data_IF_685232195259
#
_entry.id   IF_685232195259
#
_cell.length_a   1.000
_cell.length_b   1.000
_cell.length_c   1.000
_cell.angle_alpha   90.00
_cell.angle_beta   90.00
_cell.angle_gamma   90.00
#
_symmetry.space_group_name_H-M   'P 1'
#
loop_
_entity.id
_entity.type
_entity.pdbx_description
1 polymer ?
#
# COMPACT_ATOMS: atom_id res chain seq x y z
N UNK A 1 1.18 -26.39 51.46
CA UNK A 1 0.29 -25.94 50.39
C UNK A 1 0.41 -24.97 49.46
N UNK A 2 1.61 -24.62 49.38
CA UNK A 2 1.60 -22.98 48.82
C UNK A 2 1.99 -22.79 47.06
N UNK A 3 0.58 -23.11 46.70
CA UNK A 3 0.69 -22.35 45.20
C UNK A 3 1.44 -20.85 44.87
N UNK A 4 3.27 -21.00 44.34
CA UNK A 4 3.51 -19.83 43.15
C UNK A 4 2.80 -20.06 42.17
N UNK A 5 2.61 -18.20 42.57
CA UNK A 5 1.40 -17.78 41.43
C UNK A 5 2.71 -17.65 40.72
N UNK A 6 2.52 -18.15 39.40
CA UNK A 6 3.54 -17.71 38.40
C UNK A 6 3.60 -16.42 37.63
N UNK A 7 4.82 -16.15 38.04
CA UNK A 7 5.13 -14.95 37.06
C UNK A 7 4.54 -14.84 35.66
N UNK A 8 4.11 -14.01 35.80
CA UNK A 8 3.54 -13.51 34.45
C UNK A 8 4.80 -13.23 33.42
N UNK A 9 4.91 -13.65 32.43
CA UNK A 9 6.27 -13.55 31.37
C UNK A 9 5.83 -11.96 31.40
N UNK A 10 7.01 -11.13 31.62
CA UNK A 10 7.07 -9.46 30.99
C UNK A 10 7.03 -10.38 29.21
N UNK A 11 6.76 -9.08 28.79
CA UNK A 11 6.39 -8.78 27.03
C UNK A 11 7.75 -8.51 27.02
N UNK A 12 8.07 -9.73 25.99
CA UNK A 12 9.43 -9.95 25.37
C UNK A 12 9.89 -8.31 24.37
N UNK A 13 9.06 -7.42 24.70
CA UNK A 13 9.22 -6.14 24.28
C UNK A 13 9.62 -4.26 24.86
N UNK A 14 10.03 -3.80 24.75
CA UNK A 14 10.49 -2.49 25.24
C UNK A 14 9.37 -1.70 25.83
N UNK A 15 9.23 -1.22 26.75
CA UNK A 15 8.02 -0.09 27.48
C UNK A 15 7.85 1.04 26.58
N UNK A 16 8.94 1.29 25.86
CA UNK A 16 8.00 2.42 24.84
C UNK A 16 8.38 1.83 23.85
N UNK A 17 8.17 0.79 23.18
CA UNK A 17 7.53 0.00 21.94
C UNK A 17 6.72 0.52 21.19
N UNK A 18 7.21 0.87 19.88
CA UNK A 18 5.98 1.42 19.21
C UNK A 18 5.13 0.78 18.01
N UNK A 19 4.02 0.71 17.58
CA UNK A 19 3.32 -0.15 16.57
C UNK A 19 2.33 0.66 16.00
N UNK A 20 2.18 0.53 14.66
CA UNK A 20 1.07 1.31 13.78
C UNK A 20 1.17 1.05 12.43
N UNK A 21 -0.01 1.68 12.06
CA UNK A 21 -0.06 1.48 10.24
C UNK A 21 0.52 2.90 9.84
N UNK A 22 1.28 2.78 8.82
CA UNK A 22 1.40 3.66 7.98
C UNK A 22 0.39 3.19 6.25
N UNK A 23 0.18 4.25 5.98
CA UNK A 23 0.22 4.52 3.95
C UNK A 23 1.69 5.35 3.68
N UNK A 24 1.63 4.82 2.28
CA UNK A 24 2.31 5.00 1.50
C UNK A 24 1.22 5.68 0.45
N UNK A 25 1.06 6.92 0.18
CA UNK A 25 0.61 7.61 -0.59
C UNK A 25 1.01 8.73 -1.67
N UNK A 26 0.84 8.73 -2.96
CA UNK A 26 1.12 9.40 -4.07
C UNK A 26 0.74 8.82 -5.73
N UNK A 27 1.32 9.69 -6.30
CA UNK A 27 1.09 9.37 -7.84
C UNK A 27 1.42 7.93 -8.41
N UNK A 28 0.81 7.53 -9.17
CA UNK A 28 1.12 6.38 -9.93
C UNK A 28 2.68 6.06 -10.39
N UNK A 29 3.56 4.95 -10.12
CA UNK A 29 4.98 5.08 -10.04
C UNK A 29 5.36 6.40 -9.71
N UNK A 30 5.18 6.38 -8.16
CA UNK A 30 5.95 7.11 -7.61
C UNK A 30 7.12 6.63 -6.68
N UNK A 31 7.16 5.25 -6.66
CA UNK A 31 8.37 4.53 -5.88
C UNK A 31 7.77 3.94 -4.58
N UNK A 32 6.21 4.23 -4.60
CA UNK A 32 5.55 3.87 -3.13
C UNK A 32 5.98 1.97 -3.19
N UNK A 33 5.98 1.08 -3.73
CA UNK A 33 5.86 -0.36 -3.70
C UNK A 33 7.28 -0.64 -3.42
N UNK A 34 8.14 -0.05 -4.44
CA UNK A 34 9.70 0.03 -4.25
C UNK A 34 10.37 -0.02 -2.95
N UNK A 35 9.79 1.18 -2.08
CA UNK A 35 9.98 1.56 -0.57
C UNK A 35 9.01 0.32 0.14
N UNK A 36 8.28 0.19 -0.01
CA UNK A 36 7.72 -0.72 1.21
C UNK A 36 8.44 -2.09 0.96
N UNK A 37 9.02 -2.54 -0.38
CA UNK A 37 9.41 -3.66 -0.08
C UNK A 37 10.86 -3.55 0.21
N UNK A 38 11.66 -2.21 0.14
CA UNK A 38 13.13 -2.08 0.67
C UNK A 38 13.16 -2.01 2.12
N UNK A 39 11.99 -1.32 2.61
CA UNK A 39 11.31 -1.43 4.33
C UNK A 39 10.87 -2.38 4.93
N UNK A 40 10.42 -3.46 4.46
CA UNK A 40 10.58 -4.55 4.35
C UNK A 40 11.65 -5.56 4.53
N UNK A 41 12.36 -5.37 3.12
CA UNK A 41 13.53 -6.20 3.43
C UNK A 41 13.38 -7.17 2.55
N UNK A 42 12.20 -7.33 2.30
CA UNK A 42 11.59 -8.78 1.14
C UNK A 42 10.50 -7.55 0.59
N UNK A 43 10.25 -8.78 -0.73
CA UNK A 43 9.57 -8.33 -1.84
C UNK A 43 8.18 -8.94 -1.63
N UNK A 44 7.40 -8.13 -0.52
CA UNK A 44 5.76 -8.09 -0.36
C UNK A 44 4.60 -7.20 -1.12
N UNK A 45 5.49 -6.29 -1.88
CA UNK A 45 4.40 -5.68 -2.71
C UNK A 45 5.00 -5.54 -4.12
N UNK A 46 3.84 -6.02 -4.89
CA UNK A 46 4.36 -5.86 -6.37
C UNK A 46 4.48 -4.03 -6.78
N UNK A 47 5.33 -4.09 -8.16
CA UNK A 47 5.95 -3.14 -8.79
C UNK A 47 5.87 -2.75 -9.82
N UNK A 48 5.13 -2.36 -10.45
CA UNK A 48 5.38 -1.86 -11.93
C UNK A 48 5.23 -0.49 -12.61
N UNK A 49 5.52 -0.21 -13.40
CA UNK A 49 5.17 1.28 -14.47
C UNK A 49 3.99 1.73 -14.52
N UNK A 50 3.09 0.33 -14.67
CA UNK A 50 1.80 1.28 -15.25
C UNK A 50 0.84 1.22 -13.70
N UNK A 51 -0.16 2.22 -13.96
CA UNK A 51 -1.41 3.10 -13.54
C UNK A 51 -1.87 1.40 -12.38
N UNK A 52 -2.78 1.81 -11.62
CA UNK A 52 -3.32 0.59 -10.93
C UNK A 52 -2.70 -1.03 -11.06
N UNK A 53 -1.59 -0.54 -10.58
CA UNK A 53 -0.36 -2.06 -10.50
C UNK A 53 -1.12 -2.68 -8.89
N UNK A 54 -1.28 -2.09 -7.90
CA UNK A 54 -1.95 -2.44 -6.63
C UNK A 54 -3.64 -2.50 -6.49
N UNK A 55 -3.96 -3.82 -6.57
CA UNK A 55 -5.56 -3.87 -6.64
C UNK A 55 -5.85 -4.74 -4.95
N UNK A 56 -4.83 -5.15 -4.08
CA UNK A 56 -5.38 -5.77 -3.23
C UNK A 56 -3.97 -4.39 -2.06
N UNK A 57 -5.01 -4.66 -0.88
CA UNK A 57 -4.04 -3.76 0.29
C UNK A 57 -3.12 -5.10 0.70
N UNK A 58 -1.84 -4.50 0.22
CA UNK A 58 -1.32 -5.81 1.19
C UNK A 58 -0.32 -5.23 1.98
N UNK A 59 0.23 -5.91 3.06
CA UNK A 59 0.64 -4.92 4.37
C UNK A 59 1.85 -5.56 4.24
N UNK A 60 2.67 -4.88 4.60
CA UNK A 60 4.39 -5.42 4.49
C UNK A 60 4.55 -4.87 5.86
N UNK A 61 4.96 -5.71 7.01
CA UNK A 61 5.30 -5.47 8.00
C UNK A 61 6.96 -5.47 8.43
N UNK A 62 6.80 -4.38 8.74
CA UNK A 62 8.94 -3.84 9.33
C UNK A 62 8.63 -4.72 10.78
N UNK A 63 10.22 -5.19 11.29
CA UNK A 63 10.04 -5.21 12.51
C UNK A 63 11.97 -4.33 12.69
N UNK A 64 11.77 -3.82 14.06
CA UNK A 64 12.61 -2.96 14.60
C UNK A 64 12.58 -3.42 15.98
N UNK A 65 14.05 -3.22 16.50
CA UNK A 65 13.89 -3.77 18.21
C UNK A 65 12.89 -3.03 18.97
N UNK A 66 12.37 -1.63 18.63
CA UNK A 66 11.92 -0.06 19.17
C UNK A 66 10.74 -0.10 18.53
N UNK A 67 10.60 -0.93 16.94
CA UNK A 67 9.12 -0.48 17.14
C UNK A 67 8.94 -1.69 15.67
N UNK A 68 7.04 -1.65 15.40
CA UNK A 68 6.77 -2.33 13.98
C UNK A 68 6.07 -1.49 13.37
N UNK A 69 6.27 -1.29 11.81
CA UNK A 69 5.82 -0.59 11.10
C UNK A 69 4.90 -1.71 10.10
N UNK A 70 3.07 -1.37 10.47
CA UNK A 70 2.47 -2.10 9.06
C UNK A 70 2.30 -1.18 8.45
N UNK A 71 3.05 -1.10 6.98
CA UNK A 71 2.90 -0.21 5.73
C UNK A 71 1.94 -1.11 4.75
N UNK A 72 1.06 0.00 4.73
CA UNK A 72 -0.46 -0.56 3.89
C UNK A 72 -0.28 0.17 3.03
N UNK A 73 0.04 -0.92 1.73
CA UNK A 73 0.20 -0.53 0.07
C UNK A 73 -1.47 -0.29 -0.16
N UNK A 74 -1.78 1.10 -0.46
CA UNK A 74 -3.17 1.23 -0.93
C UNK A 74 -3.39 1.53 -2.81
N UNK A 75 -4.03 0.99 -3.33
CA UNK A 75 -4.32 1.35 -4.62
C UNK A 75 -4.68 2.65 -4.83
N UNK A 76 -3.92 3.36 -5.89
CA UNK A 76 -4.15 4.90 -6.06
C UNK A 76 -5.32 5.56 -6.19
N UNK A 77 -5.90 6.18 -5.81
CA UNK A 77 -6.85 7.12 -5.84
C UNK A 77 -7.05 7.58 -7.16
N UNK A 78 -8.15 7.69 -8.29
CA UNK A 78 -8.44 7.80 -9.74
C UNK A 78 -9.93 7.97 -9.45
N UNK A 79 -10.06 8.80 -10.53
CA UNK A 79 -11.86 8.68 -10.92
C UNK A 79 -11.93 7.67 -11.53
N UNK A 80 -13.25 7.22 -10.99
CA UNK A 80 -13.86 5.54 -11.25
C UNK A 80 -14.52 5.24 -12.43
N UNK A 81 -14.59 4.65 -13.62
CA UNK A 81 -14.97 4.25 -14.55
C UNK A 81 -15.40 2.95 -14.81
N UNK A 82 -15.36 2.14 -14.21
CA UNK A 82 -15.65 0.49 -13.71
C UNK A 82 -16.23 0.60 -11.75
N UNK A 83 -16.86 -0.84 -12.24
CA UNK A 83 -17.15 -1.39 -10.86
C UNK A 83 -16.17 -1.76 -9.74
N UNK A 84 -15.13 -2.39 -10.47
CA UNK A 84 -13.58 -3.07 -9.83
C UNK A 84 -13.25 -0.81 -9.13
N UNK A 85 -13.17 0.23 -10.22
CA UNK A 85 -12.36 0.98 -9.65
C UNK A 85 -13.47 1.85 -8.53
N UNK A 86 -14.69 1.81 -8.21
CA UNK A 86 -15.23 1.81 -7.19
C UNK A 86 -15.23 1.11 -6.35
N UNK A 87 -14.61 -0.30 -5.63
CA UNK A 87 -14.64 -0.78 -4.80
C UNK A 87 -12.60 -0.17 -4.57
N UNK A 88 -11.84 0.03 -5.77
CA UNK A 88 -11.03 0.03 -5.22
C UNK A 88 -10.70 1.27 -4.21
N UNK A 89 -11.58 2.72 -4.73
CA UNK A 89 -11.39 3.50 -4.17
C UNK A 89 -12.46 3.41 -2.62
N UNK A 90 -13.29 2.48 -2.27
CA UNK A 90 -14.17 2.44 -1.01
C UNK A 90 -12.76 1.81 0.11
N UNK A 91 -12.02 0.87 -0.63
CA UNK A 91 -10.77 0.20 0.13
C UNK A 91 -9.92 1.24 0.32
N UNK A 92 -9.48 2.29 -0.46
CA UNK A 92 -8.81 3.09 -0.49
C UNK A 92 -9.13 4.33 0.72
N UNK A 93 -10.55 4.61 0.81
CA UNK A 93 -10.76 5.48 2.00
C UNK A 93 -10.89 4.71 3.25
N UNK A 94 -12.10 3.05 2.91
CA UNK A 94 -11.70 2.51 4.57
C UNK A 94 -10.29 2.70 5.25
N UNK A 95 -9.16 2.63 4.32
CA UNK A 95 -7.75 1.99 4.86
C UNK A 95 -7.15 3.33 5.37
N UNK A 96 -7.13 4.35 4.61
CA UNK A 96 -6.80 5.73 4.97
C UNK A 96 -7.42 6.40 5.93
N UNK A 97 -8.70 5.86 6.54
CA UNK A 97 -9.11 5.79 7.72
C UNK A 97 -8.56 5.19 9.09
N UNK A 98 -7.46 4.25 9.11
CA UNK A 98 -7.34 3.21 10.01
C UNK A 98 -5.19 3.82 10.03
N UNK A 99 -5.41 4.12 9.21
CA UNK A 99 -3.55 4.45 9.73
C UNK A 99 -3.24 5.22 10.60
N UNK A 100 -2.00 5.25 11.36
CA UNK A 100 -1.44 6.10 12.12
C UNK A 100 -0.92 7.58 11.55
N UNK A 101 -0.10 7.49 10.43
CA UNK A 101 0.68 8.22 10.00
C UNK A 101 0.13 8.34 8.21
N UNK A 102 0.67 9.32 7.35
CA UNK A 102 0.56 9.26 6.35
C UNK A 102 2.52 9.43 5.95
N UNK A 103 2.90 8.49 4.39
CA UNK A 103 3.83 8.91 4.05
C UNK A 103 3.96 9.41 2.46
N UNK A 104 3.89 10.54 2.18
CA UNK A 104 3.39 10.77 1.07
C UNK A 104 4.28 10.88 -0.21
N UNK A 105 4.76 10.10 -0.82
CA UNK A 105 5.65 9.99 -1.93
C UNK A 105 5.65 10.84 -3.25
N UNK A 106 6.74 11.67 -3.47
CA UNK A 106 7.08 12.30 -4.45
C UNK A 106 8.59 12.29 -5.32
N UNK A 107 8.57 11.91 -6.41
CA UNK A 107 9.78 11.64 -7.05
C UNK A 107 10.95 12.73 -7.35
N UNK A 108 12.21 12.32 -7.04
CA UNK A 108 13.07 13.58 -7.12
C UNK A 108 13.54 13.95 -8.22
N UNK A 109 12.81 13.14 -9.72
CA UNK A 109 13.19 13.16 -10.84
C UNK A 109 12.14 13.94 -11.71
N UNK A 110 10.91 14.01 -11.20
CA UNK A 110 9.58 14.87 -11.74
C UNK A 110 9.28 15.98 -11.17
N UNK A 111 9.16 17.09 -11.99
CA UNK A 111 8.16 18.54 -11.75
C UNK A 111 7.02 18.03 -10.34
N UNK A 112 6.81 18.48 -9.42
CA UNK A 112 5.38 19.08 -8.55
C UNK A 112 4.36 19.14 -9.87
N UNK A 113 3.92 18.35 -10.23
CA UNK A 113 2.56 18.59 -11.08
C UNK A 113 0.93 18.83 -10.38
N UNK A 114 0.15 19.06 -11.14
CA UNK A 114 -0.99 18.99 -10.61
C UNK A 114 -1.91 17.29 -9.88
N UNK A 115 -1.33 17.16 -10.35
CA UNK A 115 -1.83 15.36 -9.75
C UNK A 115 -1.21 15.40 -8.29
N UNK A 116 0.05 15.99 -8.17
CA UNK A 116 0.39 16.05 -6.78
C UNK A 116 -0.22 17.10 -5.86
N UNK A 117 -0.72 18.01 -6.10
CA UNK A 117 -0.96 18.68 -5.71
C UNK A 117 -2.19 18.48 -4.97
N UNK A 118 -3.68 18.13 -6.18
CA UNK A 118 -4.34 17.10 -5.65
C UNK A 118 -4.27 16.04 -4.78
N UNK A 119 -3.46 15.24 -4.53
CA UNK A 119 -3.01 14.26 -3.33
C UNK A 119 -2.77 14.93 -2.43
N UNK A 120 -2.45 15.85 -2.45
CA UNK A 120 -1.76 16.47 -1.35
C UNK A 120 -2.63 17.44 -0.70
N UNK A 121 -3.47 17.93 -1.30
CA UNK A 121 -4.71 18.61 -0.86
C UNK A 121 -6.46 17.85 -0.04
N UNK A 122 -5.92 16.47 -0.79
CA UNK A 122 -7.05 15.50 -0.20
C UNK A 122 -6.21 14.75 1.27
N UNK A 123 -4.94 14.78 1.28
CA UNK A 123 -4.79 14.05 2.45
C UNK A 123 -4.87 14.85 3.74
N UNK A 124 -4.22 16.46 3.54
CA UNK A 124 -4.61 17.53 4.46
C UNK A 124 -6.17 17.80 5.17
N UNK A 125 -6.74 18.03 4.17
CA UNK A 125 -8.70 18.11 4.22
C UNK A 125 -8.83 16.88 4.76
N UNK A 126 -8.67 15.90 4.71
CA UNK A 126 -9.19 14.09 4.83
C UNK A 126 -8.98 13.95 6.24
N UNK A 127 -7.88 14.30 6.73
CA UNK A 127 -6.75 13.85 8.14
C UNK A 127 -6.37 14.90 9.13
N UNK A 128 -6.50 14.81 10.29
CA UNK A 128 -5.30 15.24 11.00
C UNK A 128 -4.47 14.34 11.18
N UNK A 129 -3.87 13.46 10.17
CA UNK A 129 -3.05 12.31 10.80
C UNK A 129 -1.68 13.68 10.71
N UNK A 130 -0.06 13.02 11.04
CA UNK A 130 1.07 13.37 10.43
C UNK A 130 1.06 12.96 8.91
N UNK A 131 1.83 14.01 8.45
CA UNK A 131 2.07 13.58 6.80
C UNK A 131 3.53 13.81 6.31
N UNK A 132 4.49 13.03 5.97
CA UNK A 132 5.65 12.85 6.34
C UNK A 132 5.97 12.98 4.44
N UNK A 133 6.14 13.79 3.84
CA UNK A 133 6.71 14.11 2.68
C UNK A 133 7.92 13.11 2.45
N UNK A 134 8.10 12.12 1.54
CA UNK A 134 9.07 11.18 1.33
C UNK A 134 9.68 11.38 -0.31
N UNK A 135 10.80 12.22 -0.66
CA UNK A 135 11.34 12.76 -1.72
C UNK A 135 11.57 11.13 -2.61
N UNK A 136 11.76 10.26 -2.89
CA UNK A 136 11.81 8.43 -3.59
C UNK A 136 12.35 9.12 -5.03
N UNK A 137 13.79 8.37 -4.96
CA UNK A 137 14.42 7.92 -6.61
C UNK A 137 15.46 9.09 -6.25
N UNK A 138 16.13 9.48 -4.71
CA UNK A 138 16.96 10.64 -5.11
C UNK A 138 18.11 10.14 -5.34
N UNK A 139 18.36 8.84 -6.07
CA UNK A 139 19.60 8.44 -6.55
C UNK A 139 19.45 8.90 -8.42
N UNK A 140 18.36 9.15 -9.06
CA UNK A 140 18.34 9.81 -10.15
C UNK A 140 18.82 10.94 -10.20
N UNK A 141 19.21 11.14 -9.48
CA UNK A 141 19.63 13.26 -9.60
C UNK A 141 20.25 13.88 -8.66
N UNK A 142 21.17 14.94 -9.32
CA UNK A 142 22.02 15.55 -8.83
C UNK A 142 21.79 16.18 -7.64
N UNK A 143 22.51 17.03 -6.68
CA UNK A 143 22.35 17.40 -5.36
C UNK A 143 21.70 19.02 -5.83
N UNK A 144 21.91 19.57 -6.41
CA UNK A 144 21.07 21.07 -7.08
C UNK A 144 19.88 20.31 -7.21
N UNK A 145 20.02 19.84 -8.13
CA UNK A 145 18.17 19.39 -8.48
C UNK A 145 17.75 18.37 -7.48
N UNK A 146 18.14 17.84 -6.19
CA UNK A 146 17.83 17.48 -5.11
C UNK A 146 16.75 18.32 -4.34
N UNK A 147 18.02 19.28 -3.86
CA UNK A 147 18.15 20.52 -3.15
C UNK A 147 16.48 21.25 -3.62
N UNK A 148 16.60 21.62 -5.00
CA UNK A 148 15.08 22.33 -5.75
C UNK A 148 13.99 21.78 -5.12
N UNK A 149 14.18 20.19 -5.58
CA UNK A 149 12.96 19.55 -5.03
C UNK A 149 12.44 19.87 -3.69
N UNK A 150 13.35 19.81 -3.08
CA UNK A 150 13.18 19.40 -1.38
C UNK A 150 12.40 20.59 -1.03
N UNK A 151 13.25 21.84 -1.45
CA UNK A 151 12.05 23.62 -1.50
C UNK A 151 11.09 23.62 -2.19
N UNK A 152 10.94 22.65 -3.34
CA UNK A 152 9.16 22.53 -4.01
C UNK A 152 8.23 21.73 -2.84
N UNK A 153 8.90 21.13 -2.33
CA UNK A 153 8.05 20.01 -1.74
C UNK A 153 7.59 20.76 -0.45
N UNK A 154 8.81 21.53 0.33
CA UNK A 154 8.48 22.20 1.23
C UNK A 154 7.34 22.94 1.30
N UNK A 155 7.59 24.11 -0.51
CA UNK A 155 6.57 25.22 -0.79
C UNK A 155 5.18 24.49 -0.87
N UNK A 156 5.06 22.87 -1.22
CA UNK A 156 3.66 22.42 -1.18
C UNK A 156 2.83 22.30 -0.57
N UNK A 157 3.74 21.95 0.93
CA UNK A 157 2.81 21.65 2.10
C UNK A 157 2.80 22.91 2.82
N UNK A 158 3.41 24.12 2.52
CA UNK A 158 2.87 25.42 3.04
C UNK A 158 1.45 25.45 2.38
N UNK A 159 1.38 25.85 0.94
CA UNK A 159 0.61 26.13 -0.09
C UNK A 159 -0.67 25.36 0.57
N UNK A 160 -0.90 23.82 0.44
CA UNK A 160 -1.96 23.08 0.69
C UNK A 160 -2.31 23.27 2.09
N UNK A 161 -1.71 23.66 3.11
CA UNK A 161 -1.73 23.75 4.47
C UNK A 161 -2.50 24.96 4.74
N UNK A 162 -2.00 26.16 3.87
CA UNK A 162 -2.62 27.52 4.06
C UNK A 162 -3.91 27.77 3.60
N UNK A 163 -3.47 26.45 2.35
CA UNK A 163 -5.53 26.97 1.74
C UNK A 163 -6.27 25.82 2.51
N UNK A 164 -6.36 24.73 3.14
CA UNK A 164 -7.14 24.32 3.84
C UNK A 164 -7.22 24.76 4.84
N UNK A 165 -6.54 25.46 5.80
CA UNK A 165 -6.95 26.15 6.97
C UNK A 165 -8.08 27.41 6.40
N UNK A 166 -7.19 28.16 5.79
CA UNK A 166 -8.52 29.22 4.50
C UNK A 166 -10.16 28.75 5.21
N UNK A 167 -10.01 27.19 4.47
CA UNK A 167 -11.17 26.73 4.13
C UNK A 167 -12.11 26.43 5.33
N UNK A 168 -10.81 25.73 6.10
CA UNK A 168 -11.69 25.55 7.70
C UNK A 168 -12.49 26.52 8.11
N UNK A 169 -11.20 27.42 8.37
CA UNK A 169 -12.05 29.07 8.59
C UNK A 169 -13.22 29.49 8.00
N UNK A 170 -13.27 29.38 6.33
CA UNK A 170 -14.54 29.67 5.76
C UNK A 170 -15.54 28.58 6.23
N UNK A 171 -15.54 27.35 6.61
CA UNK A 171 -16.59 26.24 6.94
C UNK A 171 -16.99 26.62 8.30
N UNK A 172 -16.39 27.45 9.07
CA UNK A 172 -17.09 27.20 10.44
C UNK A 172 -17.60 28.57 10.89
N UNK A 173 -17.32 29.58 9.77
CA UNK A 173 -18.01 30.48 9.76
C UNK A 173 -19.31 30.70 9.05
N UNK A 174 -19.16 29.53 7.98
CA UNK A 174 -20.53 28.94 7.31
C UNK A 174 -21.47 27.97 8.32
N UNK A 175 -20.53 27.29 9.33
CA UNK A 175 -21.34 26.31 10.34
C UNK A 175 -21.82 27.49 11.40
N UNK A 176 -21.24 28.57 12.16
CA UNK A 176 -21.68 29.14 13.15
C UNK A 176 -22.99 29.96 12.29
N UNK A 177 -23.30 30.68 11.13
CA UNK A 177 -24.27 31.12 10.28
C UNK A 177 -25.20 30.16 9.99
N UNK A 178 -24.94 28.62 9.74
CA UNK A 178 -26.07 27.51 9.76
C UNK A 178 -26.54 27.34 10.58
N UNK A 179 -26.05 27.59 11.84
CA UNK A 179 -26.31 26.76 13.06
C UNK A 179 -28.11 27.85 13.82
N UNK A 180 -27.46 29.08 12.59
CA UNK A 180 -29.25 29.74 12.72
C UNK A 180 -30.51 29.21 11.82
N UNK A 181 -30.18 28.21 11.14
CA UNK A 181 -30.94 28.00 10.50
C UNK A 181 -30.59 25.89 10.35
N UNK A 182 -31.84 25.53 10.67
CA UNK A 182 -32.50 24.23 10.29
C UNK A 182 -31.17 23.15 10.00
N UNK A 183 -31.50 22.09 11.02
CA UNK A 183 -30.81 20.21 10.52
C UNK A 183 -31.65 19.96 9.24
N UNK A 184 -30.50 19.57 8.56
CA UNK A 184 -31.10 18.29 7.69
C UNK A 184 -29.75 17.90 6.50
N UNK A 185 -29.48 17.01 6.55
CA UNK A 185 -28.85 16.05 5.83
C UNK A 185 -28.23 16.23 4.76
N UNK A 186 -26.39 15.72 5.04
CA UNK A 186 -25.51 15.95 3.94
C UNK A 186 -24.89 14.52 3.95
N UNK A 187 -25.11 13.93 3.21
CA UNK A 187 -24.19 12.42 2.16
C UNK A 187 -23.52 13.00 1.16
N UNK A 188 -22.27 13.06 1.79
CA UNK A 188 -21.36 12.68 0.51
C UNK A 188 -19.90 13.34 0.18
N UNK A 189 -19.31 12.55 1.70
CA UNK A 189 -17.52 13.58 2.21
C UNK A 189 -16.76 11.87 1.61
N UNK A 190 -15.82 11.58 1.18
CA UNK A 190 -15.15 10.34 0.73
C UNK A 190 -14.03 9.97 1.87
N UNK A 191 -14.40 10.19 3.41
CA UNK A 191 -13.69 10.17 3.72
C UNK A 191 -14.82 10.13 5.45
N UNK A 192 -15.71 9.01 5.77
CA UNK A 192 -15.92 9.30 6.67
C UNK A 192 -15.14 8.81 8.14
N UNK A 193 -15.84 9.83 9.60
CA UNK A 193 -15.12 9.43 10.61
C UNK A 193 -15.63 8.23 11.40
N UNK A 194 -13.83 6.74 11.36
CA UNK A 194 -13.99 5.93 12.08
C UNK A 194 -14.76 5.30 12.52
N UNK A 195 -14.25 3.85 11.79
CA UNK A 195 -14.71 2.08 12.52
C UNK A 195 -13.76 1.46 12.35
N UNK A 196 -12.46 1.52 11.73
CA UNK A 196 -11.59 0.38 11.64
C UNK A 196 -10.63 0.63 12.86
N UNK A 197 -9.43 -0.09 13.03
CA UNK A 197 -8.31 -0.23 14.04
C UNK A 197 -8.23 0.63 14.56
N UNK A 198 -7.49 1.84 14.04
CA UNK A 198 -6.76 2.86 14.65
C UNK A 198 -8.02 3.52 15.15
N UNK A 199 -9.04 3.83 15.25
CA UNK A 199 -10.68 4.20 15.77
C UNK A 199 -10.55 3.34 16.69
N UNK A 200 -11.14 2.46 16.83
CA UNK A 200 -10.85 1.66 18.07
C UNK A 200 -9.92 1.70 19.01
N UNK A 201 -8.75 1.58 18.80
CA UNK A 201 -7.40 1.83 19.95
C UNK A 201 -8.21 3.35 20.85
N UNK A 202 -8.08 4.61 19.94
CA UNK A 202 -8.65 5.91 20.32
C UNK A 202 -9.86 5.54 21.65
N UNK A 203 -10.07 4.55 21.83
CA UNK A 203 -11.01 4.35 22.73
C UNK A 203 -10.37 3.56 24.00
N UNK A 204 -9.04 3.18 24.08
CA UNK A 204 -8.27 2.29 24.97
C UNK A 204 -7.60 3.66 25.86
N UNK A 205 -7.66 3.22 26.87
CA UNK A 205 -7.40 4.08 28.16
C UNK A 205 -5.83 5.29 27.98
N UNK A 206 -4.81 4.63 26.62
CA UNK A 206 -3.52 5.27 26.80
C UNK A 206 -3.61 5.87 25.28
N UNK A 207 -4.15 6.05 24.92
CA UNK A 207 -3.75 7.14 23.25
C UNK A 207 -3.29 8.35 24.04
N UNK A 208 -2.29 8.61 23.79
CA UNK A 208 -1.72 10.36 24.05
C UNK A 208 -1.67 10.43 22.41
N UNK A 209 -2.04 11.28 21.95
CA UNK A 209 -1.89 11.99 20.32
C UNK A 209 -0.83 12.28 20.50
N UNK A 210 0.24 11.65 19.58
CA UNK A 210 1.40 12.56 18.79
C UNK A 210 0.67 14.29 18.39
N UNK A 211 1.20 15.25 19.24
CA UNK A 211 0.99 16.93 19.01
C UNK A 211 1.48 17.25 17.95
N UNK A 212 0.91 16.96 17.21
CA UNK A 212 1.92 18.19 15.78
C UNK A 212 0.94 19.25 15.89
N UNK A 213 1.70 20.46 16.63
CA UNK A 213 1.61 21.90 16.56
C UNK A 213 1.14 22.11 15.79
N UNK A 214 1.30 21.56 14.55
CA UNK A 214 0.13 22.37 13.57
C UNK A 214 1.16 23.35 12.94
N UNK A 215 2.37 23.75 13.02
CA UNK A 215 2.75 24.74 12.15
C UNK A 215 3.11 25.22 10.93
N UNK A 216 2.34 24.51 9.97
CA UNK A 216 1.98 24.77 8.74
C UNK A 216 3.18 23.72 7.31
N UNK A 217 2.89 22.85 7.64
CA UNK A 217 3.89 22.20 6.71
C UNK A 217 3.80 20.74 6.62
N UNK A 218 4.12 19.41 5.68
CA UNK A 218 4.82 18.19 6.39
C UNK A 218 4.81 18.03 7.71
N UNK A 219 4.72 16.96 8.55
CA UNK A 219 5.18 16.72 10.08
C UNK A 219 6.66 16.38 9.77
N UNK A 220 7.23 15.91 8.51
CA UNK A 220 8.75 15.55 8.34
C UNK A 220 9.46 15.75 6.43
N UNK A 221 10.35 16.14 6.17
CA UNK A 221 10.61 15.97 4.93
C UNK A 221 11.36 15.00 4.26
N UNK A 222 11.59 13.84 4.08
CA UNK A 222 13.34 13.14 4.39
C UNK A 222 13.48 12.99 2.40
N UNK A 223 14.69 12.82 1.95
CA UNK A 223 14.47 12.21 0.40
C UNK A 223 15.40 10.57 1.13
N UNK A 224 14.66 9.69 -0.10
CA UNK A 224 15.10 8.39 0.00
C UNK A 224 15.33 7.70 -1.38
N UNK A 225 16.49 7.10 -1.47
CA UNK A 225 16.51 5.84 -2.58
C UNK A 225 16.69 4.49 -2.19
N UNK A 226 15.22 3.81 -2.69
CA UNK A 226 14.86 2.63 -2.15
C UNK A 226 15.75 1.50 -2.73
N UNK A 227 16.17 2.31 -4.11
CA UNK A 227 16.88 0.88 -4.80
C UNK A 227 18.33 1.17 -4.51
N UNK A 228 19.17 2.22 -4.41
CA UNK A 228 20.46 2.28 -3.67
C UNK A 228 20.13 1.81 -1.74
N UNK A 229 19.05 1.76 -1.52
CA UNK A 229 18.89 1.60 0.22
C UNK A 229 19.59 2.59 0.88
N UNK A 230 19.75 4.54 0.10
CA UNK A 230 19.78 5.12 0.88
C UNK A 230 18.77 5.62 1.80
N UNK A 231 18.83 6.11 2.94
CA UNK A 231 17.45 6.71 4.01
C UNK A 231 16.74 5.64 4.22
N UNK A 232 16.65 4.19 3.79
CA UNK A 232 14.90 3.42 4.07
C UNK A 232 15.21 3.60 5.52
N UNK A 233 15.87 3.34 6.40
CA UNK A 233 15.79 3.19 8.05
C UNK A 233 15.44 4.28 8.84
N UNK A 234 16.09 5.65 7.99
CA UNK A 234 16.23 7.04 8.10
C UNK A 234 14.26 6.77 8.09
N UNK A 235 13.52 6.73 6.72
CA UNK A 235 12.48 6.74 6.64
C UNK A 235 11.81 5.95 7.89
N UNK A 236 11.62 4.98 7.71
CA UNK A 236 11.07 4.66 8.94
C UNK A 236 11.21 4.68 10.27
N UNK A 237 12.30 4.93 10.96
CA UNK A 237 12.69 5.54 11.89
C UNK A 237 12.21 7.18 12.23
N UNK A 238 11.79 8.04 11.18
CA UNK A 238 11.04 9.07 11.12
C UNK A 238 9.31 8.43 10.97
N UNK A 239 8.74 7.43 10.33
CA UNK A 239 7.33 7.07 10.33
C UNK A 239 7.19 6.31 11.54
N UNK A 240 7.89 5.82 12.35
CA UNK A 240 8.10 4.99 13.71
C UNK A 240 7.57 5.91 15.02
N UNK A 241 8.63 7.09 15.03
CA UNK A 241 8.51 8.66 15.72
C UNK A 241 7.24 9.40 15.75
N UNK A 242 6.32 9.07 15.05
CA UNK A 242 4.51 9.10 14.85
C UNK A 242 3.64 8.20 15.07
N UNK A 243 4.29 7.48 15.81
CA UNK A 243 3.75 5.91 16.04
C UNK A 243 3.33 6.33 17.53
N UNK A 244 1.90 5.66 18.24
CA UNK A 244 1.17 5.21 19.37
C UNK A 244 2.36 4.26 19.71
N UNK A 245 2.77 4.71 21.27
CA UNK A 245 3.09 3.66 22.18
C UNK A 245 2.36 1.94 21.79
N UNK A 246 2.43 1.10 21.83
CA UNK A 246 1.81 -0.29 21.54
C UNK A 246 2.66 -1.58 21.44
N UNK A 247 2.12 -2.77 22.33
CA UNK A 247 2.92 -3.61 22.09
C UNK A 247 2.91 -4.18 19.98
N UNK A 248 3.56 -5.16 19.90
CA UNK A 248 3.48 -5.17 18.78
C UNK A 248 2.32 -6.02 18.22
N UNK A 249 2.07 -5.81 16.67
CA UNK A 249 0.76 -6.12 16.57
C UNK A 249 0.86 -7.31 15.48
N UNK A 250 1.98 -7.79 14.80
CA UNK A 250 1.96 -8.98 14.61
C UNK A 250 2.86 -9.74 15.13
N UNK A 251 3.05 -10.95 15.04
CA UNK A 251 4.47 -11.81 15.25
C UNK A 251 5.68 -11.63 14.89
N UNK A 252 6.57 -11.92 15.27
CA UNK A 252 8.15 -11.79 15.03
C UNK A 252 8.24 -12.44 13.65
N UNK A 253 9.24 -12.23 13.12
CA UNK A 253 9.40 -12.73 11.42
C UNK A 253 8.09 -12.72 10.28
N UNK A 254 7.07 -12.81 10.64
CA UNK A 254 6.39 -12.01 9.86
C UNK A 254 5.91 -10.96 8.59
N UNK A 255 6.62 -10.94 7.18
CA UNK A 255 6.65 -9.62 6.58
C UNK A 255 5.26 -9.29 6.26
N UNK A 256 4.30 -10.17 6.23
CA UNK A 256 3.18 -10.01 5.73
C UNK A 256 2.09 -10.98 6.53
N UNK A 257 0.83 -10.30 6.02
CA UNK A 257 -0.47 -11.21 6.59
C UNK A 257 -1.42 -11.47 5.60
N UNK A 258 -1.04 -11.42 4.09
CA UNK A 258 -1.33 -11.95 2.97
C UNK A 258 -0.70 -13.47 2.77
N UNK A 259 -2.24 -14.24 2.41
CA UNK A 259 -2.32 -15.91 2.19
C UNK A 259 -0.71 -16.10 0.74
N UNK A 260 0.20 -16.86 0.88
CA UNK A 260 0.87 -17.40 0.00
C UNK A 260 0.06 -17.18 -1.29
N UNK A 261 -1.33 -17.48 -1.66
CA UNK A 261 -1.70 -17.71 -2.85
C UNK A 261 -2.21 -16.20 -3.28
N UNK A 262 -2.55 -15.50 -2.14
CA UNK A 262 -2.69 -14.23 -2.89
C UNK A 262 -1.18 -13.77 -3.29
N UNK A 263 -0.35 -13.62 -2.63
CA UNK A 263 1.02 -13.48 -3.18
C UNK A 263 1.34 -13.67 -4.45
N UNK A 264 1.62 -14.90 -4.71
CA UNK A 264 1.82 -16.13 -5.91
C UNK A 264 0.77 -15.05 -7.30
N UNK A 265 -0.30 -15.34 -7.30
CA UNK A 265 -1.83 -14.60 -7.70
C UNK A 265 -0.84 -13.06 -8.17
N UNK A 266 -0.43 -12.32 -7.24
CA UNK A 266 0.05 -11.07 -7.69
C UNK A 266 1.58 -11.15 -8.03
N UNK A 267 2.75 -11.86 -8.02
CA UNK A 267 3.64 -11.99 -8.59
C UNK A 267 3.55 -12.30 -10.10
N UNK A 268 2.44 -13.63 -10.51
CA UNK A 268 2.32 -13.79 -11.63
C UNK A 268 1.43 -12.75 -12.24
N UNK A 269 0.54 -11.94 -11.80
CA UNK A 269 0.22 -10.63 -12.19
C UNK A 269 1.25 -9.36 -12.66
N UNK A 270 2.35 -9.61 -11.91
CA UNK A 270 3.32 -8.29 -12.17
C UNK A 270 4.13 -8.85 -13.16
N UNK A 271 4.54 -10.05 -13.48
CA UNK A 271 4.56 -10.54 -14.61
C UNK A 271 4.23 -10.14 -15.99
N UNK A 272 3.15 -10.69 -16.01
CA UNK A 272 2.19 -10.40 -16.41
C UNK A 272 1.78 -9.15 -17.45
N UNK A 273 1.71 -7.78 -15.94
CA UNK A 273 2.20 -6.53 -16.44
C UNK A 273 3.06 -5.87 -17.51
N UNK A 274 4.20 -6.59 -17.16
CA UNK A 274 5.45 -6.09 -17.49
C UNK A 274 5.21 -6.76 -18.96
N UNK A 275 5.16 -5.69 -19.78
CA UNK A 275 5.31 -5.94 -21.53
C UNK A 275 3.15 -5.96 -22.17
N UNK A 276 2.54 -6.11 -21.21
CA UNK A 276 1.14 -5.79 -21.58
C UNK A 276 0.86 -4.19 -21.87
N UNK A 277 0.18 -3.77 -23.01
CA UNK A 277 -0.24 -2.54 -23.56
C UNK A 277 -1.08 -2.42 -23.32
N UNK A 278 -1.52 -0.79 -23.77
CA UNK A 278 -3.27 -0.17 -24.22
C UNK A 278 -4.03 -0.50 -23.18
N UNK A 279 -4.88 -1.09 -23.56
CA UNK A 279 -6.11 -1.45 -22.45
C UNK A 279 -5.92 -3.02 -21.55
N UNK A 280 -4.70 -3.69 -22.25
CA UNK A 280 -4.36 -4.99 -21.17
C UNK A 280 -3.96 -5.34 -20.38
N UNK A 281 -3.28 -4.10 -19.74
CA UNK A 281 -3.04 -3.88 -18.47
C UNK A 281 -4.08 -3.85 -17.10
N UNK A 282 -5.05 -3.07 -17.72
CA UNK A 282 -6.91 -2.59 -16.91
C UNK A 282 -7.35 -4.40 -16.78
N UNK A 283 -7.20 -5.29 -18.08
CA UNK A 283 -8.22 -6.48 -18.22
C UNK A 283 -7.42 -7.84 -17.23
N UNK A 284 -6.28 -7.68 -17.07
CA UNK A 284 -5.80 -8.84 -16.37
C UNK A 284 -6.26 -8.42 -14.92
N UNK A 285 -6.51 -10.55 -14.37
CA UNK A 285 -6.84 -11.00 -13.22
C UNK A 285 -6.12 -11.81 -12.93
N UNK A 286 -5.94 -12.51 -11.55
CA UNK A 286 -5.07 -13.39 -11.57
C UNK A 286 -5.35 -14.49 -10.10
N UNK A 287 -5.70 -15.74 -9.85
CA UNK A 287 -6.44 -16.90 -9.22
C UNK A 287 -5.38 -17.57 -9.17
N UNK A 288 -5.38 -18.44 -7.58
CA UNK A 288 -4.58 -19.54 -7.43
C UNK A 288 -5.58 -20.21 -7.46
N UNK A 289 -6.11 -21.24 -7.81
CA UNK A 289 -6.93 -22.69 -8.00
C UNK A 289 -6.23 -23.65 -6.57
N UNK A 290 -5.57 -24.18 -7.08
CA UNK A 290 -4.42 -25.09 -6.16
C UNK A 290 -3.26 -25.09 -6.24
N UNK A 291 -2.60 -25.22 -4.84
CA UNK A 291 -1.28 -25.75 -4.41
C UNK A 291 -1.12 -26.78 -3.53
N UNK A 292 -0.22 -27.72 -4.33
CA UNK A 292 -0.20 -29.22 -3.45
C UNK A 292 1.17 -29.47 -3.90
N UNK A 293 1.75 -29.69 -2.40
CA UNK A 293 3.35 -30.59 -3.03
C UNK A 293 3.29 -32.21 -3.63
N UNK A 294 4.24 -31.98 -4.66
CA UNK A 294 3.83 -33.27 -5.40
C UNK A 294 4.41 -34.79 -4.92
N UNK A 295 3.44 -35.13 -4.75
CA UNK A 295 3.66 -36.60 -4.37
C UNK A 295 4.91 -37.34 -4.91
N UNK A 296 5.22 -38.19 -4.14
CA UNK A 296 6.38 -39.36 -4.53
C UNK A 296 8.00 -38.46 -4.24
N UNK A 297 7.96 -37.15 -4.04
CA UNK A 297 8.91 -36.44 -3.80
C UNK A 297 9.58 -36.44 -2.49
N UNK A 298 10.99 -36.41 -1.83
CA UNK A 298 11.56 -36.01 -0.73
C UNK A 298 11.39 -34.95 -0.35
N UNK A 299 11.92 -35.12 1.28
CA UNK A 299 11.53 -34.11 2.27
C UNK A 299 12.53 -32.66 1.54
N UNK A 300 13.97 -33.49 1.52
CA UNK A 300 15.03 -32.67 0.93
C UNK A 300 14.97 -32.10 -0.21
N UNK A 301 13.98 -32.34 -1.28
CA UNK A 301 13.66 -31.73 -2.54
C UNK A 301 11.96 -31.67 -3.05
N UNK A 302 10.98 -30.80 -1.97
CA UNK A 302 9.89 -30.67 -2.28
C UNK A 302 9.80 -29.90 -3.45
N UNK A 303 8.93 -30.16 -4.17
CA UNK A 303 8.22 -29.85 -5.44
C UNK A 303 6.41 -28.84 -5.10
N UNK A 304 6.66 -27.97 -5.30
CA UNK A 304 5.11 -27.55 -5.18
C UNK A 304 4.50 -27.23 -6.27
N UNK A 305 3.26 -28.27 -6.73
CA UNK A 305 2.40 -28.11 -7.76
C UNK A 305 1.72 -26.74 -7.51
N UNK A 306 1.71 -25.77 -8.27
CA UNK A 306 0.74 -24.78 -8.13
C UNK A 306 -0.26 -23.86 -9.99
N UNK A 307 -1.36 -24.22 -9.56
CA UNK A 307 -2.05 -23.80 -10.36
C UNK A 307 -2.61 -22.61 -10.73
N UNK A 308 -2.67 -21.58 -11.26
CA UNK A 308 -3.02 -20.44 -11.80
C UNK A 308 -3.66 -20.23 -12.72
N UNK A 309 -4.92 -19.57 -13.00
CA UNK A 309 -5.72 -18.89 -13.59
C UNK A 309 -5.16 -17.67 -14.20
N UNK A 310 -4.88 -17.25 -15.39
CA UNK A 310 -4.51 -15.98 -15.51
C UNK A 310 -6.33 -15.52 -16.34
N UNK A 311 -7.35 -14.23 -15.87
CA UNK A 311 -8.46 -14.11 -17.09
C UNK A 311 -7.66 -13.09 -17.70
N UNK A 312 -8.61 -12.65 -18.50
CA UNK A 312 -8.45 -11.47 -19.28
C UNK A 312 -10.16 -11.39 -19.99
N UNK A 313 -10.52 -10.05 -20.39
CA UNK A 313 -11.65 -9.90 -21.01
C UNK A 313 -12.23 -10.35 -22.51
N UNK A 314 -11.08 -10.36 -23.27
CA UNK A 314 -11.03 -10.72 -24.48
C UNK A 314 -9.91 -11.65 -25.14
N UNK A 315 -10.70 -12.45 -26.08
CA UNK A 315 -9.63 -13.60 -26.86
C UNK A 315 -8.79 -13.30 -27.75
N UNK A 316 -8.54 -11.80 -27.80
CA UNK A 316 -7.59 -10.95 -28.56
C UNK A 316 -6.41 -10.70 -27.26
N UNK A 317 -6.98 -10.35 -26.49
CA UNK A 317 -5.82 -10.42 -25.18
C UNK A 317 -5.27 -11.70 -24.86
N UNK A 318 -6.28 -12.99 -24.77
CA UNK A 318 -5.43 -13.97 -24.11
C UNK A 318 -4.25 -14.23 -25.24
N UNK A 319 -4.61 -14.33 -26.74
CA UNK A 319 -3.63 -14.18 -27.58
C UNK A 319 -1.90 -13.45 -27.66
N UNK A 320 -2.39 -12.17 -26.72
CA UNK A 320 -1.56 -11.53 -26.43
C UNK A 320 -0.39 -11.76 -24.81
N UNK A 321 -1.27 -12.81 -24.42
CA UNK A 321 -0.81 -13.02 -23.05
C UNK A 321 -0.22 -14.60 -23.67
N UNK A 322 -0.15 -15.53 -24.14
CA UNK A 322 -0.08 -16.66 -24.91
C UNK A 322 1.75 -16.35 -25.80
N UNK A 323 1.30 -14.99 -26.40
CA UNK A 323 2.26 -15.41 -27.60
C UNK A 323 2.48 -16.03 -28.52
N UNK A 324 3.21 -16.08 -29.65
CA UNK A 324 3.43 -16.77 -30.95
C UNK A 324 4.21 -17.89 -30.06
N UNK A 325 3.74 -19.38 -30.19
CA UNK A 325 4.13 -20.34 -29.54
C UNK A 325 4.06 -20.70 -27.88
N UNK A 326 3.33 -19.54 -27.45
CA UNK A 326 3.75 -19.33 -26.07
C UNK A 326 4.55 -19.09 -25.38
N UNK A 327 5.58 -18.00 -26.30
CA UNK A 327 6.90 -17.84 -26.24
C UNK A 327 6.36 -16.22 -24.81
N UNK A 328 5.44 -15.54 -25.05
CA UNK A 328 5.02 -14.42 -23.94
C UNK A 328 4.55 -15.15 -22.35
N UNK A 329 4.04 -16.18 -22.73
CA UNK A 329 3.75 -16.79 -21.39
C UNK A 329 4.28 -17.55 -20.72
N UNK A 330 5.39 -18.47 -21.82
CA UNK A 330 6.83 -18.98 -20.69
C UNK A 330 7.86 -17.61 -20.42
N UNK A 331 7.61 -16.39 -20.64
CA UNK A 331 8.50 -15.64 -20.02
C UNK A 331 7.80 -15.17 -18.42
N UNK A 332 6.41 -14.78 -18.21
CA UNK A 332 5.76 -14.81 -17.54
C UNK A 332 5.98 -15.72 -16.68
N UNK A 333 5.74 -17.30 -16.70
CA UNK A 333 6.14 -18.25 -15.70
C UNK A 333 7.33 -18.56 -15.06
N UNK A 334 8.46 -17.90 -16.23
CA UNK A 334 9.61 -17.77 -15.75
C UNK A 334 10.14 -16.82 -14.70
N UNK A 335 9.46 -15.80 -14.79
CA UNK A 335 9.56 -14.14 -13.91
C UNK A 335 8.86 -14.61 -12.71
N UNK A 336 7.84 -14.81 -13.10
CA UNK A 336 6.90 -15.19 -11.97
C UNK A 336 7.31 -16.52 -10.70
N UNK A 337 7.97 -17.48 -11.19
CA UNK A 337 8.69 -18.66 -10.70
C UNK A 337 9.58 -18.18 -10.06
N UNK A 338 10.77 -17.24 -10.48
CA UNK A 338 11.74 -17.26 -9.78
C UNK A 338 11.74 -16.66 -8.59
N UNK A 339 10.27 -15.34 -8.15
CA UNK A 339 10.23 -14.71 -7.33
C UNK A 339 9.30 -15.68 -6.05
N UNK A 340 8.44 -16.54 -6.91
CA UNK A 340 7.60 -17.36 -5.75
C UNK A 340 8.52 -18.45 -5.11
N UNK A 341 9.33 -18.93 -5.97
CA UNK A 341 10.59 -19.93 -5.24
C UNK A 341 11.63 -18.72 -4.25
N UNK A 342 12.11 -17.74 -4.20
CA UNK A 342 12.19 -17.18 -3.60
C UNK A 342 11.74 -16.66 -2.29
N UNK A 343 10.56 -16.23 -2.31
CA UNK A 343 9.74 -16.12 -0.90
C UNK A 343 9.32 -17.69 -0.30
N UNK A 344 8.79 -18.35 -0.93
CA UNK A 344 8.61 -20.06 0.02
C UNK A 344 9.83 -20.65 0.11
N UNK A 345 10.70 -20.08 -0.18
CA UNK A 345 12.00 -21.23 -0.03
C UNK A 345 12.28 -22.70 -0.68
N UNK A 346 11.10 -22.95 -1.53
CA UNK A 346 11.15 -24.55 -2.29
C UNK A 346 10.40 -24.20 -3.65
N UNK A 347 11.33 -25.13 -4.40
CA UNK A 347 11.15 -25.09 -5.84
C UNK A 347 9.75 -25.52 -6.09
N UNK A 348 9.28 -24.87 -6.94
CA UNK A 348 7.65 -24.39 -7.36
C UNK A 348 7.95 -25.58 -9.41
N UNK A 349 6.84 -25.30 -9.30
CA UNK A 349 6.25 -26.26 -10.83
C UNK A 349 5.02 -25.17 -10.88
N UNK A 350 5.27 -24.27 -11.83
CA UNK A 350 3.76 -23.62 -12.02
C UNK A 350 3.43 -23.57 -13.05
N UNK A 351 1.92 -23.94 -12.85
CA UNK A 351 0.92 -24.19 -14.40
C UNK A 351 0.31 -22.64 -14.37
N UNK A 352 0.46 -22.07 -15.70
CA UNK A 352 -0.72 -20.89 -15.55
C UNK A 352 -1.76 -20.81 -16.65
N UNK A 353 -2.94 -21.38 -16.38
CA UNK A 353 -3.98 -20.86 -17.85
C UNK A 353 -4.60 -19.79 -17.93
N UNK A 354 -4.49 -18.81 -19.07
CA UNK A 354 -4.85 -18.02 -19.76
C UNK A 354 -6.31 -18.48 -20.25
N UNK A 355 -7.50 -18.08 -19.34
CA UNK A 355 -8.93 -17.48 -19.34
C UNK A 355 -9.07 -16.48 -19.84
N UNK A 356 -10.43 -16.74 -20.95
CA UNK A 356 -11.27 -15.46 -21.17
C UNK A 356 -12.79 -15.09 -19.90
N UNK A 357 -12.94 -13.95 -19.23
CA UNK A 357 -13.83 -13.56 -18.10
C UNK A 357 -14.67 -12.03 -18.87
N UNK A 358 -15.49 -12.44 -19.75
CA UNK A 358 -15.49 -10.90 -20.47
C UNK A 358 -16.69 -10.39 -19.51
N UNK A 359 -15.88 -8.77 -19.87
CA UNK A 359 -16.53 -7.71 -18.81
C UNK A 359 -16.42 -7.62 -17.00
N UNK A 360 -15.75 -8.33 -16.53
CA UNK A 360 -15.07 -9.07 -15.47
C UNK A 360 -15.28 -7.60 -14.36
N UNK A 361 -14.69 -6.81 -15.01
CA UNK A 361 -14.55 -5.40 -13.93
C UNK A 361 -15.61 -5.12 -13.59
N UNK A 362 -16.82 -5.28 -14.40
CA UNK A 362 -17.94 -4.56 -14.42
C UNK A 362 -18.92 -5.73 -13.84
N UNK A 363 -18.87 -6.73 -13.58
CA UNK A 363 -19.96 -7.87 -13.20
C UNK A 363 -19.68 -8.46 -11.89
N UNK A 364 -20.53 -7.81 -10.67
CA UNK A 364 -20.14 -8.17 -9.09
C UNK A 364 -19.66 -9.40 -9.01
N UNK A 365 -20.68 -10.42 -9.51
CA UNK A 365 -20.27 -12.18 -9.24
C UNK A 365 -18.92 -12.52 -9.42
N UNK A 366 -18.44 -11.43 -10.97
CA UNK A 366 -17.12 -11.76 -11.47
C UNK A 366 -16.28 -11.19 -10.19
N UNK A 367 -16.16 -10.43 -10.08
CA UNK A 367 -15.52 -9.24 -8.93
C UNK A 367 -15.20 -10.11 -7.38
N UNK A 368 -16.56 -10.98 -6.77
CA UNK A 368 -16.37 -11.39 -5.96
C UNK A 368 -15.38 -12.52 -6.11
N UNK A 369 -15.85 -13.15 -6.86
CA UNK A 369 -15.18 -14.73 -7.52
C UNK A 369 -13.31 -14.50 -7.79
N UNK A 370 -13.40 -13.61 -8.21
CA UNK A 370 -11.51 -13.21 -8.24
C UNK A 370 -11.19 -12.32 -7.70
N UNK A 371 -11.65 -12.05 -6.43
CA UNK A 371 -11.19 -11.40 -4.85
C UNK A 371 -11.20 -9.88 -4.96
N UNK A 372 -12.00 -9.20 -5.66
CA UNK A 372 -12.13 -7.95 -5.09
C UNK A 372 -13.59 -7.76 -4.62
#
# INVERSE_FOLDING_TARGET
MDIERGGSAQPAFPEHYRAGFVSLVGRPNAGKSTLTNALVGQKVAITSSRPQTTRHTIRGIVHRDDYQLILVDTPGIHRPRTLLGERLNDLVAGTLSQVDVLGFCIPANEKIGPGDRYIASQLVASSNKPVVAIVTKSDTVGNDQLSEQLIAVQALGEEVMSAERADRARRATHRENRVSRSKKDNKNIPFAKGSGPAAQRRTGKNYEPTVHDGQGGWADIIPVSAVQHFQVDAVADVLASYMPVSPPLYPEGELTDEPEATMIAEFVREAALEGAREELPHSIAVTVEEMNFREGRSKDNPLLDVHVNLFVERESQKYIIIGKGGSHLRKIGTQAREQIEAMLGTRVYLNIHVKVAKEWQSDPRALNRLGF
#
